data_IF_099494451832
#
_entry.id   IF_099494451832
#
_cell.length_a   1.000
_cell.length_b   1.000
_cell.length_c   1.000
_cell.angle_alpha   90.00
_cell.angle_beta   90.00
_cell.angle_gamma   90.00
#
_symmetry.space_group_name_H-M   'P 1'
#
loop_
_entity.id
_entity.type
_entity.pdbx_description
1 polymer ?
#
# COMPACT_ATOMS: atom_id res chain seq x y z
N UNK A 1 0.80 -19.59 -6.82
CA UNK A 1 0.99 -18.28 -7.39
C UNK A 1 2.16 -17.62 -6.81
N UNK A 2 3.24 -17.19 -7.58
CA UNK A 2 3.90 -16.08 -6.95
C UNK A 2 3.14 -14.68 -7.16
N UNK A 3 2.55 -13.87 -6.49
CA UNK A 3 2.31 -12.38 -6.73
C UNK A 3 3.04 -11.48 -6.17
N UNK A 4 3.83 -10.64 -7.14
CA UNK A 4 4.80 -9.24 -7.22
C UNK A 4 4.13 -8.13 -6.93
N UNK A 5 4.20 -7.50 -5.62
CA UNK A 5 3.56 -6.40 -5.43
C UNK A 5 4.56 -5.29 -5.04
N UNK A 6 5.05 -4.83 -5.40
CA UNK A 6 6.34 -3.46 -5.53
C UNK A 6 5.59 -2.39 -4.92
N UNK A 7 4.84 -2.14 -3.86
CA UNK A 7 3.88 -1.48 -3.32
C UNK A 7 4.94 -1.24 -1.77
N UNK A 8 4.93 -0.04 -1.59
CA UNK A 8 5.36 0.82 -0.45
C UNK A 8 4.00 -0.09 0.76
N UNK A 9 3.88 -0.77 2.11
CA UNK A 9 3.66 -0.76 3.18
C UNK A 9 3.92 -0.48 4.28
N UNK A 10 3.57 0.14 4.85
CA UNK A 10 3.22 0.64 6.51
C UNK A 10 2.63 0.28 7.39
N UNK A 11 2.09 -0.60 7.37
CA UNK A 11 0.70 -1.23 8.28
C UNK A 11 1.33 -2.77 8.44
N UNK A 12 0.37 -3.76 8.85
CA UNK A 12 0.54 -5.23 9.26
C UNK A 12 0.05 -5.98 8.02
N UNK A 13 0.62 -5.74 6.85
CA UNK A 13 0.23 -6.11 5.87
C UNK A 13 1.14 -8.03 5.58
N UNK A 14 2.43 -7.80 6.06
CA UNK A 14 3.30 -8.75 6.68
C UNK A 14 2.19 -9.83 7.02
N UNK A 15 2.42 -9.60 8.92
CA UNK A 15 1.64 -10.01 9.50
C UNK A 15 0.31 -10.89 8.82
N UNK A 16 -0.61 -10.12 8.31
CA UNK A 16 -2.23 -10.76 7.88
C UNK A 16 -1.48 -11.36 6.69
N UNK A 17 -0.53 -11.53 5.95
CA UNK A 17 0.42 -12.39 4.68
C UNK A 17 0.33 -13.95 5.19
N UNK A 18 1.07 -13.20 6.49
CA UNK A 18 1.71 -14.81 7.17
C UNK A 18 0.59 -15.18 7.90
N UNK A 19 -0.50 -14.97 8.46
CA UNK A 19 -1.54 -15.24 9.55
C UNK A 19 -2.47 -16.11 8.17
N UNK A 20 -2.66 -16.37 6.79
CA UNK A 20 -3.15 -16.38 6.19
C UNK A 20 -2.57 -17.87 5.70
N UNK A 21 -1.56 -17.98 6.33
CA UNK A 21 -0.40 -19.30 5.62
C UNK A 21 0.32 -19.37 4.51
N UNK A 22 0.83 -17.71 4.15
CA UNK A 22 1.11 -17.53 2.43
C UNK A 22 2.46 -16.70 3.11
N UNK A 23 3.74 -16.57 2.48
CA UNK A 23 4.84 -16.15 2.80
C UNK A 23 5.28 -14.99 2.14
N UNK A 24 5.14 -14.00 3.04
CA UNK A 24 5.69 -12.57 2.32
C UNK A 24 7.04 -12.29 2.17
N UNK A 25 7.65 -11.90 0.73
CA UNK A 25 8.40 -11.10 0.67
C UNK A 25 9.08 -9.78 0.72
N UNK A 26 9.40 -9.41 2.18
CA UNK A 26 9.54 -7.81 2.54
C UNK A 26 11.01 -7.70 2.58
N UNK A 27 11.22 -6.01 2.14
CA UNK A 27 12.68 -5.72 2.45
C UNK A 27 12.38 -4.23 2.96
N UNK A 28 13.24 -4.34 4.13
CA UNK A 28 13.01 -2.83 4.79
C UNK A 28 13.87 -1.31 3.44
N UNK A 29 13.49 -0.36 3.75
CA UNK A 29 14.59 0.50 2.52
C UNK A 29 14.76 1.81 3.88
N UNK A 30 15.25 2.06 3.00
CA UNK A 30 16.52 3.24 3.63
C UNK A 30 15.88 4.56 3.64
N UNK A 31 16.08 5.71 4.27
CA UNK A 31 15.38 7.17 4.66
C UNK A 31 15.21 7.36 2.45
N UNK A 32 16.14 7.20 1.77
CA UNK A 32 15.99 7.41 0.33
C UNK A 32 15.09 7.13 -0.77
N UNK A 33 15.65 5.60 -0.21
CA UNK A 33 14.85 4.75 -1.28
C UNK A 33 13.46 4.93 -0.19
N UNK A 34 12.91 5.07 0.84
CA UNK A 34 11.62 5.26 1.54
C UNK A 34 11.20 6.53 1.19
N UNK A 35 11.37 7.59 0.98
CA UNK A 35 11.13 8.87 0.60
C UNK A 35 10.42 9.04 -1.03
N UNK A 36 11.54 8.32 -1.96
CA UNK A 36 11.18 7.65 -3.25
C UNK A 36 9.63 6.81 -3.34
N UNK A 37 9.30 5.84 -2.55
CA UNK A 37 8.35 4.66 -2.40
C UNK A 37 6.80 5.52 -1.73
N UNK A 38 7.40 6.29 -0.68
CA UNK A 38 6.47 7.13 -0.43
C UNK A 38 5.44 8.13 -0.95
N UNK A 39 6.57 8.84 -1.83
CA UNK A 39 5.86 9.51 -2.39
C UNK A 39 5.37 8.77 -4.08
N UNK A 40 5.63 7.94 -4.46
CA UNK A 40 4.90 6.81 -5.63
C UNK A 40 3.88 6.77 -4.87
N UNK A 41 3.60 5.99 -3.74
CA UNK A 41 2.35 5.58 -2.52
C UNK A 41 1.34 6.80 -2.74
N UNK A 42 1.69 7.53 -2.46
CA UNK A 42 0.82 8.41 -2.45
C UNK A 42 0.30 8.98 -3.62
N UNK A 43 1.02 9.03 -4.85
CA UNK A 43 0.29 8.82 -6.03
C UNK A 43 -0.79 8.39 -6.40
N UNK A 44 0.11 7.01 -6.17
CA UNK A 44 -1.33 5.58 -6.45
C UNK A 44 -2.66 5.86 -5.56
N UNK A 45 -2.10 6.21 -4.85
CA UNK A 45 -3.69 6.85 -3.64
C UNK A 45 -4.43 7.93 -4.15
N UNK A 46 -4.08 8.55 -4.60
CA UNK A 46 -4.88 9.49 -5.01
C UNK A 46 -5.53 9.58 -6.63
N UNK A 47 -4.74 8.64 -7.11
CA UNK A 47 -5.25 7.81 -8.36
C UNK A 47 -6.69 7.20 -7.82
N UNK A 48 -6.54 6.05 -6.90
CA UNK A 48 -7.46 5.23 -6.82
C UNK A 48 -8.61 6.14 -5.82
N UNK A 49 -8.20 7.21 -5.58
CA UNK A 49 -9.67 8.20 -4.86
C UNK A 49 -10.71 8.79 -5.78
N UNK A 50 -9.07 8.68 -7.28
CA UNK A 50 -10.36 9.72 -8.38
C UNK A 50 -10.60 8.73 -9.30
N UNK A 51 -10.80 7.51 -8.94
CA UNK A 51 -11.21 6.29 -9.00
C UNK A 51 -12.58 6.01 -8.47
N UNK A 52 -12.56 6.00 -7.94
CA UNK A 52 -13.69 6.27 -6.77
C UNK A 52 -15.05 6.21 -7.83
N UNK A 53 -16.11 5.66 -7.24
CA UNK A 53 -17.46 5.64 -7.90
C UNK A 53 -18.82 5.49 -6.96
N UNK A 54 -18.20 5.25 -5.57
CA UNK A 54 -19.09 5.45 -4.71
C UNK A 54 -18.38 6.25 -2.86
N UNK A 55 -19.56 6.37 -2.28
CA UNK A 55 -18.82 7.34 -1.35
C UNK A 55 -17.95 6.44 -0.33
N UNK A 56 -18.47 5.10 -0.18
CA UNK A 56 -17.72 4.73 0.94
C UNK A 56 -16.53 4.23 0.63
N UNK A 57 -15.77 3.88 -0.77
CA UNK A 57 -14.71 3.79 -1.59
C UNK A 57 -13.73 5.00 -1.19
N UNK A 58 -14.54 6.02 -1.58
CA UNK A 58 -14.11 7.50 -1.44
C UNK A 58 -13.78 7.24 0.04
N UNK A 59 -14.11 7.76 0.80
CA UNK A 59 -13.61 7.58 2.53
C UNK A 59 -12.55 6.64 2.10
N UNK A 60 -12.65 5.41 2.59
CA UNK A 60 -11.46 4.60 2.23
C UNK A 60 -10.34 5.25 1.50
N UNK A 61 -10.25 5.05 0.41
CA UNK A 61 -8.93 6.19 -0.34
C UNK A 61 -8.47 6.94 0.11
N UNK A 62 -9.40 8.15 0.96
CA UNK A 62 -8.78 9.20 1.61
C UNK A 62 -7.89 8.95 2.74
N UNK A 63 -8.67 8.15 3.56
CA UNK A 63 -8.07 7.69 4.93
C UNK A 63 -6.42 7.07 4.27
N UNK A 64 -6.63 6.03 3.16
CA UNK A 64 -5.19 5.44 2.68
C UNK A 64 -4.26 6.43 1.88
N UNK A 65 -4.92 7.42 1.70
CA UNK A 65 -3.81 8.56 1.11
C UNK A 65 -3.67 9.83 2.59
N UNK A 66 -3.90 9.67 3.22
CA UNK A 66 -3.72 10.34 4.76
C UNK A 66 -2.40 9.50 5.90
N UNK A 67 -2.39 8.07 5.86
CA UNK A 67 -1.74 7.06 6.18
C UNK A 67 -0.35 7.95 6.14
#
# INVERSE_FOLDING_TARGET
>A
MRREINKLVRDYIPEQIQSKGETPTVRKLDEGEFSIELRKKLVEEAQEVVACSTKEALIEELADTLE
#
